data_IF_480806551231
#
_entry.id   IF_480806551231
#
_cell.length_a   1.000
_cell.length_b   1.000
_cell.length_c   1.000
_cell.angle_alpha   90.00
_cell.angle_beta   90.00
_cell.angle_gamma   90.00
#
_symmetry.space_group_name_H-M   'P 1'
#
loop_
_entity.id
_entity.type
_entity.pdbx_description
1 polymer ?
#
# COMPACT_ATOMS: atom_id res chain seq x y z
N UNK A 1 2.21 15.02 10.02
CA UNK A 1 2.65 13.95 10.85
C UNK A 1 2.00 12.66 10.46
N UNK A 2 2.96 11.55 10.20
CA UNK A 2 2.33 10.43 10.29
C UNK A 2 1.84 9.97 11.91
N UNK A 3 0.66 9.78 12.29
CA UNK A 3 -0.14 9.07 13.34
C UNK A 3 0.41 7.46 13.44
N UNK A 4 0.97 7.32 14.60
CA UNK A 4 1.26 5.97 14.80
C UNK A 4 -0.30 4.91 14.81
N UNK A 5 -0.22 4.03 14.35
CA UNK A 5 -1.14 2.76 14.78
C UNK A 5 -1.25 2.55 16.37
N UNK A 6 -1.93 3.11 17.02
CA UNK A 6 -2.85 2.13 18.00
C UNK A 6 -3.52 1.42 17.78
N UNK A 7 -3.78 -0.13 17.94
CA UNK A 7 -4.94 -0.65 17.97
C UNK A 7 -6.08 0.58 18.73
N UNK A 8 -7.72 0.66 17.76
CA UNK A 8 -8.57 1.53 18.32
C UNK A 8 -9.02 0.35 19.43
N UNK A 9 -9.31 1.16 20.68
CA UNK A 9 -9.60 0.46 21.43
C UNK A 9 -9.08 0.39 22.80
N UNK A 10 -7.49 0.83 22.82
CA UNK A 10 -6.44 0.75 23.67
C UNK A 10 -5.77 1.98 23.79
N UNK A 11 -5.49 3.05 24.11
CA UNK A 11 -5.01 3.67 24.33
C UNK A 11 -3.53 3.84 24.70
N UNK A 12 -2.85 2.36 26.01
CA UNK A 12 -1.82 2.33 26.57
C UNK A 12 -1.23 1.21 25.78
N UNK A 13 -2.20 0.71 24.94
CA UNK A 13 -1.05 -0.59 23.79
C UNK A 13 -0.03 0.61 22.81
N UNK A 14 1.18 -0.15 23.12
CA UNK A 14 2.12 0.52 22.22
C UNK A 14 2.28 0.54 21.00
N UNK A 15 2.54 1.64 20.53
CA UNK A 15 2.18 2.23 18.83
C UNK A 15 2.86 0.78 18.29
N UNK A 16 2.34 0.65 16.87
CA UNK A 16 2.67 -0.63 16.04
C UNK A 16 3.63 0.05 15.10
N UNK A 17 4.51 0.08 15.12
CA UNK A 17 5.48 0.66 14.14
C UNK A 17 5.83 1.98 14.46
N UNK A 18 7.13 2.48 14.21
CA UNK A 18 7.41 3.37 14.08
C UNK A 18 7.46 3.85 13.15
N UNK A 19 6.51 4.26 12.40
CA UNK A 19 6.39 5.28 11.12
C UNK A 19 6.93 6.44 11.15
N UNK A 20 7.20 7.37 12.73
CA UNK A 20 8.18 8.20 12.01
C UNK A 20 9.79 7.82 11.48
N UNK A 21 9.75 6.73 11.73
CA UNK A 21 11.23 6.09 11.81
C UNK A 21 11.17 5.65 10.28
N UNK A 22 10.21 5.44 9.57
CA UNK A 22 10.31 4.94 8.45
C UNK A 22 11.36 6.01 7.41
N UNK A 23 12.04 5.60 6.08
CA UNK A 23 12.17 6.65 5.10
C UNK A 23 11.69 7.23 4.59
N UNK A 24 11.39 8.23 4.02
CA UNK A 24 10.58 8.87 2.96
C UNK A 24 10.84 8.21 1.80
N UNK A 25 12.04 8.01 1.54
CA UNK A 25 12.48 7.11 0.49
C UNK A 25 12.90 6.32 0.75
N UNK A 26 12.74 4.88 -0.16
CA UNK A 26 14.18 3.42 -0.47
C UNK A 26 13.86 2.67 -1.83
N UNK A 27 15.10 2.24 -2.14
CA UNK A 27 15.20 1.56 -3.01
C UNK A 27 15.51 0.25 -2.56
N UNK A 28 14.96 -0.41 -3.17
CA UNK A 28 15.42 -2.12 -3.53
C UNK A 28 15.65 -2.82 -4.84
N UNK A 29 16.13 -4.06 -4.85
CA UNK A 29 16.08 -4.67 -6.06
C UNK A 29 14.96 -6.31 -6.21
N UNK A 30 13.74 -6.13 -6.69
CA UNK A 30 12.98 -7.07 -6.80
C UNK A 30 13.45 -8.21 -7.23
N UNK A 31 13.93 -9.20 -6.85
CA UNK A 31 14.66 -10.60 -7.61
C UNK A 31 12.96 -11.34 -7.71
N UNK A 32 13.02 -12.03 -9.19
CA UNK A 32 12.06 -12.73 -10.08
C UNK A 32 12.71 -14.04 -10.32
N UNK A 33 11.53 -15.08 -9.82
CA UNK A 33 12.13 -16.66 -9.98
C UNK A 33 13.16 -17.24 -11.19
N UNK A 34 13.21 -16.51 -12.39
CA UNK A 34 13.81 -16.60 -13.08
C UNK A 34 15.47 -16.35 -13.16
N UNK A 35 15.50 -15.32 -12.15
CA UNK A 35 16.70 -14.97 -11.56
C UNK A 35 17.03 -13.33 -11.91
N UNK A 36 16.20 -12.96 -12.48
CA UNK A 36 16.03 -11.79 -13.03
C UNK A 36 15.84 -10.38 -11.81
N UNK A 37 16.37 -9.55 -11.73
CA UNK A 37 16.28 -8.24 -10.99
C UNK A 37 15.28 -7.32 -11.66
N UNK A 38 14.60 -6.34 -10.95
CA UNK A 38 14.34 -5.05 -11.38
C UNK A 38 14.92 -4.52 -9.77
N UNK A 39 14.67 -2.74 -10.13
CA UNK A 39 15.11 -1.71 -9.47
C UNK A 39 13.77 -1.31 -9.34
N UNK A 40 13.62 -1.30 -7.70
CA UNK A 40 12.16 -0.43 -7.12
C UNK A 40 12.46 0.57 -6.53
N UNK A 41 11.49 1.32 -6.13
CA UNK A 41 11.79 2.90 -5.67
C UNK A 41 9.98 3.24 -5.11
N UNK A 42 10.30 3.10 -3.42
CA UNK A 42 9.35 3.34 -2.58
C UNK A 42 9.43 5.07 -2.36
N UNK A 43 8.46 5.53 -1.78
CA UNK A 43 8.01 7.32 -1.70
C UNK A 43 6.89 7.23 -0.61
N UNK A 44 7.31 7.43 0.98
CA UNK A 44 6.09 7.67 1.68
C UNK A 44 5.62 8.87 1.52
N UNK A 45 4.44 9.04 0.96
CA UNK A 45 3.46 9.91 0.62
C UNK A 45 2.05 9.71 0.43
N UNK A 46 1.35 11.57 1.80
CA UNK A 46 0.09 10.98 1.43
C UNK A 46 -0.20 10.41 0.14
N UNK A 47 -1.64 10.35 0.34
CA UNK A 47 -2.92 9.68 -0.85
C UNK A 47 -3.11 11.04 -1.33
N UNK A 48 -3.50 11.92 -0.76
CA UNK A 48 -3.68 13.03 -1.67
C UNK A 48 -2.04 14.04 -2.44
N UNK A 49 -1.58 13.51 -2.00
CA UNK A 49 0.11 14.34 -2.97
C UNK A 49 -0.21 12.53 -4.07
N UNK A 50 -0.24 11.98 -3.93
CA UNK A 50 -0.51 11.08 -5.24
C UNK A 50 -1.40 11.01 -5.81
N UNK A 51 -2.69 11.84 -5.48
CA UNK A 51 -3.83 11.92 -6.10
C UNK A 51 -3.66 13.22 -7.07
N UNK A 52 -3.33 14.48 -6.14
CA UNK A 52 -2.95 15.80 -6.87
C UNK A 52 -1.47 15.37 -8.15
N UNK A 53 -1.00 14.87 -8.20
CA UNK A 53 0.15 14.61 -8.85
C UNK A 53 -0.49 14.18 -10.35
N UNK A 54 -1.38 13.09 -9.99
CA UNK A 54 -1.61 13.05 -11.14
C UNK A 54 -2.87 13.38 -11.45
N UNK A 55 -3.36 14.25 -10.74
CA UNK A 55 -4.69 15.51 -12.27
C UNK A 55 -4.01 17.00 -12.18
N UNK A 56 -2.02 16.79 -11.79
CA UNK A 56 -1.94 18.41 -12.09
C UNK A 56 -0.97 17.56 -13.52
N UNK A 57 -1.15 16.50 -13.41
CA UNK A 57 0.32 15.87 -15.00
C UNK A 57 -1.01 15.78 -16.10
N UNK A 58 -2.30 16.00 -16.16
CA UNK A 58 -3.39 15.77 -17.03
C UNK A 58 -4.36 14.48 -16.81
N UNK A 59 -3.92 13.91 -16.11
CA UNK A 59 -4.78 12.52 -15.62
C UNK A 59 -6.27 13.02 -14.87
N UNK A 60 -6.87 11.97 -15.74
CA UNK A 60 -8.33 12.06 -14.98
C UNK A 60 -8.31 10.61 -14.42
N UNK A 61 -8.81 10.33 -13.29
CA UNK A 61 -8.62 9.58 -12.47
C UNK A 61 -10.35 8.50 -13.02
N UNK A 62 -10.52 7.87 -12.98
CA UNK A 62 -11.37 6.96 -13.71
C UNK A 62 -12.24 6.03 -11.99
N UNK A 63 -11.06 5.27 -12.15
CA UNK A 63 -11.57 4.39 -10.49
C UNK A 63 -10.20 4.45 -8.85
N UNK A 64 -10.75 4.35 -8.41
CA UNK A 64 -10.02 3.91 -7.23
C UNK A 64 -10.61 2.76 -6.35
N UNK A 65 -9.49 1.63 -6.37
CA UNK A 65 -9.56 0.15 -5.23
C UNK A 65 -8.81 0.32 -4.82
N UNK A 66 -9.24 0.50 -3.05
CA UNK A 66 -8.38 0.24 -2.02
C UNK A 66 -8.52 -1.42 -1.85
N UNK A 67 -7.72 -1.98 -1.94
CA UNK A 67 -7.68 -3.41 -1.47
C UNK A 67 -6.89 -4.17 -0.49
N UNK A 68 -7.99 -4.42 0.34
CA UNK A 68 -8.05 -4.79 1.82
C UNK A 68 -6.62 -5.97 2.22
N UNK A 69 -6.19 -6.12 2.72
CA UNK A 69 -5.52 -6.99 2.95
C UNK A 69 -5.88 -8.98 3.66
N UNK A 70 -5.68 -9.48 2.83
CA UNK A 70 -6.62 -11.07 2.90
C UNK A 70 -6.67 -11.66 4.12
N UNK A 71 -7.79 -11.38 4.86
CA UNK A 71 -7.87 -11.96 6.34
C UNK A 71 -7.90 -13.28 6.33
N UNK A 72 -6.44 -14.02 6.53
CA UNK A 72 -5.66 -15.23 6.62
C UNK A 72 -5.94 -15.62 7.95
N UNK A 73 -6.78 -15.25 8.80
CA UNK A 73 -6.66 -15.23 9.85
C UNK A 73 -7.61 -16.89 10.60
N UNK A 74 -8.27 -17.48 9.95
CA UNK A 74 -9.08 -18.80 9.71
C UNK A 74 -8.59 -19.74 7.81
N UNK A 75 -7.96 -19.15 7.57
CA UNK A 75 -7.19 -19.83 6.08
C UNK A 75 -6.80 -20.85 6.50
N UNK A 76 -7.36 -22.23 5.66
CA UNK A 76 -6.88 -23.46 5.72
C UNK A 76 -5.21 -23.28 5.28
N UNK A 77 -4.62 -24.20 5.36
CA UNK A 77 -3.33 -24.86 4.74
C UNK A 77 -3.65 -24.52 3.07
N UNK A 78 -4.34 -25.44 2.79
CA UNK A 78 -4.34 -25.38 1.19
C UNK A 78 -5.13 -23.87 0.30
N UNK A 79 -5.12 -23.36 1.28
CA UNK A 79 -5.78 -21.41 1.16
C UNK A 79 -4.92 -20.79 1.18
N UNK A 80 -3.69 -21.01 2.07
CA UNK A 80 -2.63 -20.14 2.18
C UNK A 80 -1.96 -20.58 1.28
N UNK A 81 -1.51 -21.78 0.77
CA UNK A 81 -0.57 -22.23 -0.45
C UNK A 81 -1.07 -21.43 -1.81
N UNK A 82 -2.15 -21.20 -1.84
CA UNK A 82 -2.97 -20.56 -2.89
C UNK A 82 -2.81 -19.37 -3.50
N UNK A 83 -2.31 -18.62 -2.09
CA UNK A 83 -1.93 -17.13 -2.08
C UNK A 83 -0.55 -16.67 -2.25
N UNK A 84 -0.38 -16.46 -3.38
CA UNK A 84 0.77 -15.72 -3.90
C UNK A 84 1.90 -14.85 -3.44
N UNK A 85 0.98 -14.19 -2.36
CA UNK A 85 1.46 -13.41 -1.52
C UNK A 85 1.30 -12.91 -0.02
N UNK A 86 1.36 -14.10 0.40
CA UNK A 86 1.49 -14.69 1.87
C UNK A 86 2.44 -13.87 2.71
N UNK A 87 1.94 -12.40 2.75
CA UNK A 87 3.13 -11.91 3.78
C UNK A 87 3.55 -12.13 4.87
N UNK A 88 5.09 -12.38 5.47
CA UNK A 88 5.23 -13.45 6.51
C UNK A 88 4.75 -12.55 8.08
N UNK A 89 3.64 -12.74 7.59
CA UNK A 89 2.96 -12.15 9.45
C UNK A 89 2.33 -13.16 9.87
N UNK A 90 1.93 -13.53 11.27
CA UNK A 90 1.37 -14.28 12.15
C UNK A 90 -0.02 -13.91 12.42
N UNK A 91 -1.07 -14.53 12.11
CA UNK A 91 -2.17 -13.97 12.68
C UNK A 91 -2.48 -13.17 14.10
N UNK A 92 -1.58 -13.94 14.90
CA UNK A 92 -1.25 -13.63 16.70
C UNK A 92 -0.53 -12.07 16.75
N UNK A 93 -0.02 -11.90 15.65
CA UNK A 93 0.46 -10.55 15.55
C UNK A 93 0.02 -9.40 15.95
N UNK A 94 0.25 -8.69 16.70
CA UNK A 94 -0.51 -7.11 16.56
C UNK A 94 -0.38 -6.39 15.03
N UNK A 95 0.70 -6.19 14.62
CA UNK A 95 0.83 -5.73 13.21
C UNK A 95 -0.65 -6.15 12.39
N UNK A 96 -0.77 -7.78 11.92
CA UNK A 96 -1.66 -8.15 11.38
C UNK A 96 -2.86 -7.72 11.77
N UNK A 97 -3.28 -7.85 13.02
CA UNK A 97 -4.87 -7.52 13.48
C UNK A 97 -4.96 -5.93 12.80
N UNK A 98 -3.97 -4.84 13.10
CA UNK A 98 -4.20 -3.73 12.49
C UNK A 98 -4.36 -3.62 10.89
N UNK A 99 -3.37 -4.51 10.52
CA UNK A 99 -3.20 -4.25 8.82
C UNK A 99 -4.51 -5.37 7.95
N UNK A 100 -4.94 -6.07 8.42
CA UNK A 100 -6.22 -6.40 7.97
C UNK A 100 -7.46 -5.73 7.82
N UNK A 101 -7.58 -4.58 8.61
CA UNK A 101 -8.31 -3.84 8.94
C UNK A 101 -8.20 -2.59 7.99
N UNK A 102 -7.13 -2.52 7.38
CA UNK A 102 -6.16 -1.00 6.29
C UNK A 102 -6.60 -1.48 5.01
N UNK A 103 -7.06 -0.66 3.98
CA UNK A 103 -6.35 -0.84 2.74
C UNK A 103 -4.73 -1.22 2.61
N UNK A 104 -3.82 -1.94 1.94
CA UNK A 104 -2.87 -2.45 1.84
C UNK A 104 -2.54 -1.84 0.43
N UNK A 105 -3.09 -2.11 -0.81
CA UNK A 105 -2.72 -1.67 -1.74
C UNK A 105 -3.93 -0.61 -2.42
N UNK A 106 -3.28 0.38 -3.05
CA UNK A 106 -3.88 1.11 -3.57
C UNK A 106 -4.15 1.31 -4.99
N UNK A 107 -5.15 0.90 -5.69
CA UNK A 107 -5.30 0.79 -7.40
C UNK A 107 -6.32 1.66 -8.17
N UNK A 108 -5.22 2.56 -8.82
CA UNK A 108 -5.91 3.65 -9.32
C UNK A 108 -6.07 3.09 -11.26
N UNK A 109 -7.30 3.68 -11.54
CA UNK A 109 -7.26 3.41 -13.39
C UNK A 109 -7.34 4.93 -13.65
N UNK A 110 -6.34 5.23 -14.01
CA UNK A 110 -6.28 6.59 -14.38
C UNK A 110 -6.11 6.95 -16.49
N UNK A 111 -6.41 8.14 -17.45
CA UNK A 111 -6.59 8.28 -18.29
C UNK A 111 -6.40 9.47 -18.51
N UNK A 112 -5.20 9.39 -19.31
CA UNK A 112 -4.72 10.72 -19.88
C UNK A 112 -5.79 11.38 -20.48
N UNK A 113 -5.66 12.83 -20.27
CA UNK A 113 -6.53 13.54 -21.12
C UNK A 113 -5.71 13.61 -22.60
N UNK A 114 -6.42 13.76 -23.62
CA UNK A 114 -5.70 14.53 -24.99
C UNK A 114 -5.69 16.19 -24.75
N UNK A 115 -4.93 16.65 -25.21
CA UNK A 115 -4.06 18.17 -24.88
C UNK A 115 -5.26 18.97 -25.50
N UNK A 116 -5.95 19.91 -24.29
CA UNK A 116 -6.79 20.88 -25.17
C UNK A 116 -6.69 21.46 -26.30
N UNK A 117 -6.89 21.93 -27.40
CA UNK A 117 -6.32 22.86 -28.24
C UNK A 117 -6.27 24.07 -27.89
N UNK A 118 -4.95 24.72 -28.13
CA UNK A 118 -4.93 26.18 -27.25
C UNK A 118 -6.06 27.10 -28.36
N UNK A 119 -6.95 27.47 -27.82
CA UNK A 119 -7.74 28.82 -28.32
C UNK A 119 -7.16 30.07 -28.65
N UNK A 120 -6.64 30.40 -29.77
CA UNK A 120 -5.50 31.61 -30.08
C UNK A 120 -6.59 32.86 -29.87
#
# INVERSE_FOLDING_TARGET
>A
QAVGWHLAGDADAPEIGDYASWPAYEEWDWAFEDGTSAPMRGHLRPLSSIINQLIETGFVLERFLEQNYEDVANASPEELERLPYTYPTHPDEQEYRVMRKLPFTLLLKARKAAPQPTEE
#
